data_IF_027476699290
#
_entry.id   IF_027476699290
#
_cell.length_a   1.000
_cell.length_b   1.000
_cell.length_c   1.000
_cell.angle_alpha   90.00
_cell.angle_beta   90.00
_cell.angle_gamma   90.00
#
_symmetry.space_group_name_H-M   'P 1'
#
loop_
_entity.id
_entity.type
_entity.pdbx_description
1 polymer ?
#
# COMPACT_ATOMS: atom_id res chain seq x y z
N UNK A 1 14.40 2.86 26.21
CA UNK A 1 13.34 2.05 26.33
C UNK A 1 12.41 1.40 25.19
N UNK A 2 12.58 -0.22 25.12
CA UNK A 2 11.58 -0.82 23.80
C UNK A 2 10.54 -0.23 23.78
N UNK A 3 9.69 0.30 22.77
CA UNK A 3 8.07 0.22 22.92
C UNK A 3 7.80 -0.43 22.42
N UNK A 4 6.73 -1.27 23.54
CA UNK A 4 5.77 -2.08 23.62
C UNK A 4 4.48 -2.15 22.54
N UNK A 5 4.05 -2.49 21.76
CA UNK A 5 2.73 -2.68 21.06
C UNK A 5 2.27 -3.56 20.59
N UNK A 6 0.60 -3.60 20.84
CA UNK A 6 0.13 -4.34 19.90
C UNK A 6 -0.66 -4.15 18.92
N UNK A 7 -0.11 -5.38 18.23
CA UNK A 7 -0.26 -5.40 16.54
C UNK A 7 -1.33 -6.85 16.39
N UNK A 8 -2.43 -6.08 15.82
CA UNK A 8 -3.70 -7.18 15.15
C UNK A 8 -3.51 -7.42 13.63
N UNK A 9 -3.50 -8.71 13.59
CA UNK A 9 -3.56 -9.46 12.41
C UNK A 9 -4.78 -9.57 12.03
N UNK A 10 -4.63 -9.39 10.38
CA UNK A 10 -5.87 -9.41 9.46
C UNK A 10 -6.09 -10.14 8.27
N UNK A 11 -6.55 -10.86 7.99
CA UNK A 11 -6.35 -11.84 6.94
C UNK A 11 -7.15 -11.78 5.79
N UNK A 12 -7.47 -10.50 4.88
CA UNK A 12 -8.43 -10.23 4.42
C UNK A 12 -8.32 -10.95 2.85
N UNK A 13 -7.65 -11.85 2.43
CA UNK A 13 -7.11 -11.93 1.27
C UNK A 13 -7.06 -13.52 1.37
N UNK A 14 -5.96 -14.10 0.13
CA UNK A 14 -5.13 -14.87 0.92
C UNK A 14 -5.14 -16.03 2.01
N UNK A 15 -5.55 -17.07 1.87
CA UNK A 15 -4.82 -17.85 3.40
C UNK A 15 -3.16 -17.86 3.45
N UNK A 16 -2.53 -17.81 4.49
CA UNK A 16 -0.63 -17.67 5.00
C UNK A 16 -0.47 -19.11 4.85
N UNK A 17 0.16 -19.50 3.10
CA UNK A 17 -0.19 -21.09 3.09
C UNK A 17 1.42 -21.63 3.68
N UNK A 18 2.23 -21.36 4.03
CA UNK A 18 3.84 -21.00 4.70
C UNK A 18 3.72 -21.08 6.17
N UNK A 19 3.66 -21.87 7.30
CA UNK A 19 3.59 -21.97 8.50
C UNK A 19 5.24 -21.58 8.87
N UNK A 20 6.05 -21.96 8.52
CA UNK A 20 7.34 -21.54 8.70
C UNK A 20 7.48 -20.20 8.52
N UNK A 21 7.00 -19.28 7.43
CA UNK A 21 7.35 -17.97 7.63
C UNK A 21 6.16 -16.97 8.65
N UNK A 22 5.48 -17.83 8.68
CA UNK A 22 4.64 -17.03 9.90
C UNK A 22 4.99 -17.49 11.20
N UNK A 23 5.37 -18.67 11.41
CA UNK A 23 6.21 -18.42 12.88
C UNK A 23 7.11 -17.65 13.01
N UNK A 24 8.11 -17.83 11.65
CA UNK A 24 9.76 -16.83 11.78
C UNK A 24 8.65 -15.73 12.09
N UNK A 25 7.93 -14.90 11.27
CA UNK A 25 7.37 -13.19 12.12
C UNK A 25 6.63 -13.04 13.20
N UNK A 26 5.65 -14.18 13.91
CA UNK A 26 5.48 -14.29 14.90
C UNK A 26 6.48 -14.40 16.27
N UNK A 27 7.47 -14.96 16.22
CA UNK A 27 8.78 -14.80 16.73
C UNK A 27 9.28 -13.77 17.02
N UNK A 28 9.39 -12.89 15.72
CA UNK A 28 9.84 -11.60 15.89
C UNK A 28 9.47 -10.73 16.36
N UNK A 29 8.06 -10.34 16.27
CA UNK A 29 7.60 -9.33 17.17
C UNK A 29 7.22 -9.70 18.43
N UNK A 30 7.70 -11.39 18.83
CA UNK A 30 7.64 -11.30 20.33
C UNK A 30 9.02 -11.13 20.95
N UNK A 31 9.98 -11.22 20.11
CA UNK A 31 11.32 -11.29 20.83
C UNK A 31 11.77 -9.56 20.80
N UNK A 32 10.86 -8.69 20.29
CA UNK A 32 10.98 -7.42 20.16
C UNK A 32 10.00 -6.92 21.16
N UNK A 33 8.97 -7.45 21.83
CA UNK A 33 8.05 -7.25 23.49
C UNK A 33 6.97 -7.18 22.46
N UNK A 34 6.78 -7.07 21.31
CA UNK A 34 5.22 -6.79 20.83
C UNK A 34 3.85 -7.80 21.19
N UNK A 35 3.16 -7.32 21.52
CA UNK A 35 1.88 -8.07 21.98
C UNK A 35 0.83 -8.56 20.57
N UNK A 36 0.85 -9.61 19.87
CA UNK A 36 0.19 -9.75 18.60
C UNK A 36 -1.21 -10.10 19.11
N UNK A 37 -2.32 -10.01 18.51
CA UNK A 37 -3.73 -10.18 18.45
C UNK A 37 -3.93 -10.70 16.72
N UNK A 38 -5.42 -11.43 17.33
CA UNK A 38 -5.70 -11.91 15.29
C UNK A 38 -4.82 -13.13 14.96
N UNK A 39 -4.52 -13.91 15.61
CA UNK A 39 -3.63 -15.14 15.01
C UNK A 39 -4.60 -15.99 14.24
N UNK A 40 -6.03 -16.51 14.98
CA UNK A 40 -6.31 -17.07 14.34
C UNK A 40 -6.82 -16.44 12.98
N UNK A 41 -6.72 -15.83 12.75
CA UNK A 41 -6.77 -15.28 11.00
C UNK A 41 -6.13 -15.89 10.56
N UNK A 42 -4.95 -16.17 10.76
CA UNK A 42 -3.89 -16.73 10.20
C UNK A 42 -3.91 -18.56 10.04
N UNK A 43 -5.07 -19.10 10.56
CA UNK A 43 -5.62 -20.18 10.45
C UNK A 43 -6.67 -20.94 9.66
N UNK A 44 -7.67 -19.47 9.24
CA UNK A 44 -8.84 -20.42 8.63
C UNK A 44 -8.50 -20.30 7.12
N UNK A 45 -9.47 -21.21 6.99
CA UNK A 45 -9.53 -21.62 5.27
C UNK A 45 -10.60 -21.80 4.71
N UNK A 46 -10.85 -21.07 3.18
CA UNK A 46 -11.64 -21.60 2.88
C UNK A 46 -11.60 -21.46 0.79
N UNK A 47 -11.38 -22.30 0.65
CA UNK A 47 -10.84 -22.58 -1.08
C UNK A 47 -9.36 -21.63 -0.90
N UNK A 48 -9.21 -20.53 -1.74
CA UNK A 48 -7.80 -19.94 -1.67
C UNK A 48 -7.46 -18.58 -0.57
N UNK A 49 -8.66 -18.67 -0.27
CA UNK A 49 -9.18 -17.51 1.14
C UNK A 49 -9.14 -17.82 2.72
N UNK A 50 -8.60 -16.49 2.86
CA UNK A 50 -8.24 -16.98 4.75
C UNK A 50 -9.48 -16.55 5.69
N UNK A 51 -10.52 -17.89 5.44
CA UNK A 51 -11.82 -17.87 5.68
C UNK A 51 -13.02 -17.45 4.47
N UNK A 52 -13.84 -17.29 5.10
CA UNK A 52 -14.91 -16.75 4.23
C UNK A 52 -15.28 -15.57 4.52
N UNK A 53 -16.16 -14.84 3.35
CA UNK A 53 -15.99 -13.74 3.05
C UNK A 53 -16.71 -13.19 4.38
N UNK A 54 -17.75 -13.22 5.18
CA UNK A 54 -17.85 -12.87 6.33
C UNK A 54 -17.02 -12.91 7.44
N UNK A 55 -16.09 -13.81 7.32
CA UNK A 55 -15.53 -14.11 8.71
C UNK A 55 -14.09 -13.10 8.47
N UNK A 56 -13.96 -12.58 6.95
CA UNK A 56 -12.47 -11.67 6.49
C UNK A 56 -13.26 -10.33 6.88
N UNK A 57 -14.33 -10.18 6.82
CA UNK A 57 -15.01 -8.82 6.42
C UNK A 57 -15.22 -8.59 8.15
N UNK A 58 -15.42 -9.38 8.70
CA UNK A 58 -15.58 -9.32 10.38
C UNK A 58 -14.38 -8.83 11.29
N UNK A 59 -13.28 -9.19 10.40
CA UNK A 59 -11.90 -8.63 10.85
C UNK A 59 -11.83 -7.00 11.12
N UNK A 60 -12.21 -6.77 10.09
CA UNK A 60 -12.03 -5.54 10.04
C UNK A 60 -13.05 -4.57 10.63
N UNK A 61 -14.11 -5.26 10.47
CA UNK A 61 -15.60 -4.60 11.24
C UNK A 61 -15.06 -4.96 12.74
N UNK A 62 -14.52 -5.55 13.46
CA UNK A 62 -14.34 -5.67 14.68
C UNK A 62 -13.46 -4.03 15.11
N UNK A 63 -12.69 -3.14 14.44
CA UNK A 63 -11.99 -1.98 14.56
C UNK A 63 -13.63 -0.85 15.11
N UNK A 64 -14.41 -1.53 14.39
CA UNK A 64 -15.81 -0.45 14.19
C UNK A 64 -16.35 -0.23 16.15
N UNK A 65 -16.23 -1.64 16.76
CA UNK A 65 -16.73 -1.84 17.97
C UNK A 65 -16.25 -0.78 18.82
N UNK A 66 -17.03 0.06 19.35
CA UNK A 66 -16.44 0.99 20.34
C UNK A 66 -16.10 0.28 21.80
N UNK A 67 -16.65 -0.78 22.29
CA UNK A 67 -16.23 -1.56 23.63
C UNK A 67 -14.88 -1.83 23.18
N UNK A 68 -14.30 -2.36 22.65
CA UNK A 68 -12.67 -2.59 21.94
C UNK A 68 -11.77 -1.58 22.24
N UNK A 69 -10.91 -1.77 22.76
CA UNK A 69 -9.39 -1.60 22.70
C UNK A 69 -9.12 -1.40 21.31
N UNK A 70 -8.33 -0.03 20.62
CA UNK A 70 -7.86 -0.09 19.39
C UNK A 70 -6.41 -0.89 19.57
N UNK A 71 -6.16 -1.75 19.06
CA UNK A 71 -4.56 -1.68 18.57
C UNK A 71 -3.76 -0.60 18.58
N UNK A 72 -2.51 -1.01 18.21
CA UNK A 72 -1.66 0.36 17.87
C UNK A 72 -1.45 -0.18 16.09
N UNK A 73 -1.12 -1.33 15.64
CA UNK A 73 -1.21 -1.67 14.54
C UNK A 73 -2.22 -2.70 14.35
N UNK A 74 -3.01 -2.71 13.25
CA UNK A 74 -3.34 -3.44 11.94
C UNK A 74 -2.64 -3.80 10.74
N UNK A 75 -2.18 -4.94 11.04
CA UNK A 75 -1.09 -5.70 10.13
C UNK A 75 -1.57 -6.36 9.11
N UNK A 76 -1.76 -6.14 7.54
CA UNK A 76 -2.21 -7.71 7.10
C UNK A 76 -0.86 -8.54 6.76
N UNK A 77 -1.67 -9.93 6.73
CA UNK A 77 -1.00 -11.26 6.51
C UNK A 77 -0.46 -11.58 5.78
N UNK A 78 -1.09 -11.19 4.56
CA UNK A 78 -0.37 -11.11 3.17
C UNK A 78 -2.12 -10.59 2.08
N UNK A 79 -1.46 -9.99 0.83
CA UNK A 79 -2.51 -9.92 -0.06
C UNK A 79 -2.58 -11.35 -1.14
N UNK A 80 -2.48 -11.18 -2.37
CA UNK A 80 -3.08 -12.10 -3.23
C UNK A 80 -4.15 -12.00 -3.86
N UNK A 81 -5.32 -12.27 -3.17
CA UNK A 81 -6.72 -11.88 -4.11
C UNK A 81 -7.58 -12.36 -3.06
N UNK A 82 -8.85 -11.47 -2.70
CA UNK A 82 -10.00 -11.49 -2.16
C UNK A 82 -10.60 -10.26 -1.15
N UNK A 83 -9.48 -9.21 -0.79
CA UNK A 83 -10.11 -7.91 -0.32
C UNK A 83 -11.17 -7.41 -1.11
N UNK A 84 -11.15 -7.39 -2.00
CA UNK A 84 -11.77 -6.91 -2.71
C UNK A 84 -13.78 -7.30 -2.97
N UNK A 85 -13.49 -8.76 -2.56
CA UNK A 85 -14.82 -9.31 -1.99
C UNK A 85 -15.49 -8.83 -0.57
N UNK A 86 -14.96 -8.64 -0.02
CA UNK A 86 -15.57 -7.70 1.27
C UNK A 86 -15.87 -6.24 1.17
N UNK A 87 -15.43 -6.10 0.62
CA UNK A 87 -15.52 -4.28 0.77
C UNK A 87 -17.27 -3.54 0.95
N UNK A 88 -18.27 -4.51 0.19
CA UNK A 88 -19.24 -3.88 0.38
C UNK A 88 -19.89 -4.82 2.15
N UNK A 89 -19.37 -5.28 2.72
CA UNK A 89 -19.50 -6.00 3.94
C UNK A 89 -19.13 -5.59 4.80
N UNK A 90 -18.09 -4.17 4.76
CA UNK A 90 -17.24 -3.28 5.79
C UNK A 90 -18.31 -2.05 6.14
N UNK A 91 -18.22 -2.14 7.51
CA UNK A 91 -19.17 -0.73 8.54
C UNK A 91 -17.95 0.31 8.16
N UNK A 92 -18.48 1.27 7.12
CA UNK A 92 -17.25 2.36 6.74
C UNK A 92 -17.57 3.57 7.90
N UNK A 93 -19.13 3.47 8.42
CA UNK A 93 -19.32 4.73 9.25
C UNK A 93 -19.37 4.71 10.50
N UNK A 94 -18.96 2.88 11.21
CA UNK A 94 -18.13 2.25 12.25
C UNK A 94 -16.79 3.02 12.48
N UNK A 95 -16.19 2.39 11.46
CA UNK A 95 -14.98 2.44 10.86
C UNK A 95 -14.00 4.01 11.04
N UNK A 96 -14.78 4.92 10.64
CA UNK A 96 -14.96 5.72 10.07
C UNK A 96 -14.88 6.84 11.57
N UNK A 97 -15.88 6.76 12.61
CA UNK A 97 -15.72 6.79 13.72
C UNK A 97 -14.97 6.54 14.95
N UNK A 98 -14.17 5.13 14.69
CA UNK A 98 -13.52 4.72 15.31
C UNK A 98 -11.87 5.48 14.94
N UNK A 99 -11.83 5.17 13.74
CA UNK A 99 -10.56 5.55 13.18
C UNK A 99 -10.07 6.86 13.14
N UNK A 100 -10.75 7.65 13.01
CA UNK A 100 -10.47 9.14 12.63
C UNK A 100 -9.66 9.80 13.89
N UNK A 101 -8.82 10.97 13.34
CA UNK A 101 -7.84 11.12 14.62
C UNK A 101 -6.92 10.19 15.53
N UNK A 102 -7.46 8.93 15.42
CA UNK A 102 -6.55 7.48 16.10
C UNK A 102 -5.15 7.40 15.85
N UNK A 103 -3.99 7.23 16.82
CA UNK A 103 -3.07 7.17 16.98
C UNK A 103 -2.90 5.60 16.18
N UNK A 104 -3.49 4.78 15.47
CA UNK A 104 -3.36 3.67 14.55
C UNK A 104 -3.25 3.61 12.81
N UNK A 105 -1.87 2.84 13.10
CA UNK A 105 -1.68 2.08 11.66
C UNK A 105 -2.30 1.40 11.48
N UNK A 106 -2.69 0.95 10.40
CA UNK A 106 -3.34 0.46 9.18
C UNK A 106 -2.62 -0.01 7.97
N UNK A 107 -1.67 -1.05 7.99
CA UNK A 107 -0.79 -1.79 7.23
C UNK A 107 -0.33 -2.86 5.77
N UNK A 108 -0.26 -2.53 5.34
CA UNK A 108 -0.49 -3.35 4.03
C UNK A 108 0.23 -2.97 2.70
N UNK A 109 0.13 -4.00 1.73
CA UNK A 109 0.53 -3.42 0.11
C UNK A 109 -0.35 -4.47 -0.49
N UNK A 110 -0.14 -4.70 -1.72
CA UNK A 110 -0.55 -5.39 -3.12
C UNK A 110 -2.26 -5.66 -2.63
N UNK A 111 -2.91 -6.37 -2.89
CA UNK A 111 -4.35 -6.97 -2.82
C UNK A 111 -5.00 -5.50 -1.57
N UNK A 112 -4.38 -6.04 -0.67
CA UNK A 112 -4.82 -4.78 0.60
C UNK A 112 -4.78 -3.35 -0.01
N UNK A 113 -4.34 -3.26 -0.96
CA UNK A 113 -4.59 -1.88 -1.60
C UNK A 113 -6.36 -1.73 -2.07
N UNK A 114 -6.59 -2.69 -2.22
CA UNK A 114 -8.26 -2.69 -2.51
C UNK A 114 -9.01 -2.01 -0.99
N UNK A 115 -8.39 -2.61 0.25
CA UNK A 115 -9.02 -2.21 1.48
C UNK A 115 -8.80 -0.54 1.62
N UNK A 116 -7.57 -0.21 1.55
CA UNK A 116 -6.59 1.27 1.61
C UNK A 116 -7.54 2.39 0.60
N UNK A 117 -8.10 1.67 -0.34
CA UNK A 117 -8.66 3.06 -1.23
C UNK A 117 -10.04 2.77 -0.85
N UNK A 118 -10.83 1.90 -0.35
CA UNK A 118 -12.36 1.58 0.05
C UNK A 118 -12.27 2.81 1.36
N UNK A 119 -11.20 2.58 2.09
CA UNK A 119 -11.38 3.21 3.54
C UNK A 119 -11.44 4.60 3.32
N UNK A 120 -9.88 5.08 2.28
CA UNK A 120 -10.24 6.36 1.94
C UNK A 120 -11.52 7.06 1.30
N UNK A 121 -12.08 6.31 0.21
CA UNK A 121 -12.99 6.54 -0.29
C UNK A 121 -14.19 6.62 0.58
N UNK A 122 -14.80 5.92 1.45
CA UNK A 122 -15.93 5.64 1.82
C UNK A 122 -16.13 6.12 3.76
N UNK A 123 -14.81 6.25 4.36
CA UNK A 123 -14.61 6.63 5.52
C UNK A 123 -13.74 7.88 5.66
N UNK A 124 -12.85 8.37 5.07
CA UNK A 124 -11.77 9.47 4.97
C UNK A 124 -10.34 8.76 5.52
N UNK A 125 -10.64 7.18 6.43
CA UNK A 125 -9.62 7.07 6.99
C UNK A 125 -7.79 6.51 5.78
N UNK A 126 -7.06 7.24 6.93
CA UNK A 126 -5.50 7.00 6.01
C UNK A 126 -4.93 5.38 6.85
N UNK A 127 -4.19 5.17 5.86
CA UNK A 127 -3.29 3.78 5.90
C UNK A 127 -1.96 3.93 5.52
N UNK A 128 -1.23 2.71 5.87
CA UNK A 128 -0.04 2.98 5.07
C UNK A 128 0.68 1.42 4.53
N UNK A 129 0.36 1.94 3.42
CA UNK A 129 1.08 0.84 1.86
C UNK A 129 2.73 0.54 2.55
N UNK A 130 2.95 -0.50 2.79
CA UNK A 130 3.92 -1.08 3.70
C UNK A 130 4.35 -2.84 3.52
N UNK A 131 5.05 -2.91 4.54
CA UNK A 131 5.62 -4.49 4.81
C UNK A 131 4.08 -5.28 5.34
N UNK A 132 4.19 -6.49 5.07
CA UNK A 132 3.06 -7.54 5.54
C UNK A 132 3.48 -8.38 6.37
N UNK A 133 3.03 -9.25 7.46
CA UNK A 133 3.44 -10.53 8.09
C UNK A 133 4.17 -11.75 7.14
N UNK A 134 3.28 -11.80 5.92
CA UNK A 134 4.39 -13.00 5.42
C UNK A 134 5.68 -12.35 3.99
N UNK A 135 5.33 -11.60 3.81
CA UNK A 135 6.56 -11.37 2.98
C UNK A 135 7.41 -10.83 3.27
N UNK A 136 7.42 -9.82 4.19
CA UNK A 136 8.50 -8.91 4.93
C UNK A 136 8.52 -9.52 6.43
N UNK A 137 8.19 -9.36 7.23
CA UNK A 137 8.45 -9.67 9.07
C UNK A 137 8.82 -11.02 8.74
N UNK A 138 7.97 -12.02 7.90
CA UNK A 138 8.44 -13.67 7.71
C UNK A 138 9.07 -13.95 6.74
N UNK A 139 9.74 -12.42 5.98
CA UNK A 139 11.15 -12.79 5.06
C UNK A 139 12.45 -14.00 5.50
N UNK A 140 13.12 -14.76 5.07
CA UNK A 140 14.61 -15.52 5.44
C UNK A 140 14.88 -14.39 6.50
N UNK A 141 15.32 -13.25 5.39
CA UNK A 141 16.02 -12.51 6.25
C UNK A 141 15.53 -10.99 6.06
N UNK A 142 15.16 -10.57 7.51
CA UNK A 142 14.94 -9.01 7.33
C UNK A 142 15.63 -7.83 6.40
N UNK A 143 14.81 -7.52 5.92
CA UNK A 143 15.60 -5.81 5.38
C UNK A 143 15.58 -4.59 6.51
N UNK A 144 16.12 -4.66 6.79
CA UNK A 144 16.97 -3.61 7.97
C UNK A 144 16.42 -1.93 7.20
N UNK A 145 17.08 -1.73 5.70
CA UNK A 145 16.11 -0.56 5.48
C UNK A 145 14.51 -0.70 5.41
N UNK A 146 13.77 -1.52 5.50
CA UNK A 146 12.30 -1.82 5.80
C UNK A 146 11.65 -1.61 6.84
N UNK A 147 12.67 -2.35 7.90
CA UNK A 147 12.17 -2.55 9.05
C UNK A 147 12.39 -0.83 9.72
N UNK A 148 13.61 -0.05 9.43
CA UNK A 148 13.87 1.17 9.48
C UNK A 148 12.88 2.34 8.91
N UNK A 149 12.31 1.85 7.66
CA UNK A 149 11.42 2.91 7.36
C UNK A 149 9.77 2.73 7.66
N UNK A 150 9.68 1.43 7.60
CA UNK A 150 8.35 1.57 8.39
C UNK A 150 8.02 2.37 9.95
N UNK A 151 8.78 1.64 10.93
CA UNK A 151 9.58 2.24 12.26
C UNK A 151 9.31 3.54 12.33
N UNK A 152 9.81 4.20 11.30
CA UNK A 152 10.00 5.49 11.08
C UNK A 152 8.81 6.51 10.97
N UNK A 153 8.14 5.42 9.62
CA UNK A 153 6.76 6.23 9.00
C UNK A 153 6.07 6.06 10.33
N UNK A 154 5.67 4.73 10.86
CA UNK A 154 4.34 4.59 11.75
C UNK A 154 4.57 5.84 12.95
N UNK A 155 5.74 6.14 13.76
CA UNK A 155 5.94 6.47 14.88
C UNK A 155 6.45 7.90 15.13
N UNK A 156 6.49 8.37 13.39
CA UNK A 156 7.04 9.94 13.34
C UNK A 156 5.99 11.15 12.41
N UNK A 157 5.68 11.86 13.36
CA UNK A 157 4.29 13.05 12.18
C UNK A 157 5.10 13.03 11.12
N UNK A 158 5.62 13.48 10.24
CA UNK A 158 6.58 13.83 9.06
C UNK A 158 7.66 12.38 9.10
N UNK A 159 7.63 12.25 7.65
CA UNK A 159 8.88 11.61 6.95
C UNK A 159 9.22 11.83 5.84
N UNK A 160 10.40 11.62 5.10
CA UNK A 160 10.82 11.95 4.11
C UNK A 160 11.53 10.96 3.18
N UNK A 161 11.28 10.66 1.86
CA UNK A 161 11.98 9.61 1.06
C UNK A 161 12.74 10.85 -0.14
N UNK A 162 14.22 10.27 0.24
CA UNK A 162 15.08 10.53 -1.49
C UNK A 162 15.17 9.69 -1.92
N UNK A 163 15.72 9.69 -3.50
CA UNK A 163 16.32 8.48 -4.48
C UNK A 163 16.91 9.57 -5.37
N UNK A 164 18.09 9.34 -6.06
CA UNK A 164 19.15 9.97 -6.81
C UNK A 164 18.77 9.75 -7.76
N UNK A 165 17.85 8.69 -8.54
CA UNK A 165 17.35 8.72 -9.89
C UNK A 165 16.89 10.01 -10.71
N UNK A 166 17.53 9.99 -11.82
CA UNK A 166 17.68 11.56 -12.50
C UNK A 166 16.00 11.75 -13.22
N UNK A 167 15.53 12.23 -13.10
CA UNK A 167 14.05 12.38 -13.51
C UNK A 167 13.85 13.74 -14.86
N UNK A 168 13.32 13.17 -15.93
CA UNK A 168 13.48 14.24 -17.05
C UNK A 168 12.50 15.32 -16.85
N UNK A 169 11.57 15.55 -15.85
CA UNK A 169 11.57 16.91 -15.61
C UNK A 169 11.58 17.47 -14.55
N UNK A 170 11.75 18.61 -14.17
CA UNK A 170 11.66 18.95 -12.55
C UNK A 170 10.37 19.35 -12.47
N UNK A 171 10.14 19.18 -11.30
CA UNK A 171 8.53 18.62 -10.23
C UNK A 171 8.93 19.61 -8.82
N UNK A 172 8.04 20.57 -8.83
CA UNK A 172 7.38 20.72 -7.56
C UNK A 172 6.15 21.10 -6.88
N UNK A 173 5.17 20.05 -6.67
CA UNK A 173 4.23 20.25 -6.68
C UNK A 173 3.44 19.58 -4.84
N UNK A 174 2.65 19.82 -4.69
CA UNK A 174 1.79 19.18 -3.56
C UNK A 174 0.46 18.55 -3.61
N UNK A 175 0.23 17.69 -2.92
CA UNK A 175 -1.39 17.15 -2.80
C UNK A 175 -1.46 16.09 -2.10
N UNK A 176 -2.51 15.69 -1.91
CA UNK A 176 -2.62 14.80 -1.27
C UNK A 176 -2.04 12.97 -1.96
N UNK A 177 -1.11 12.47 -1.45
CA UNK A 177 -0.70 11.14 -1.35
C UNK A 177 -1.45 10.01 -1.27
N UNK A 178 -1.67 9.45 -2.72
CA UNK A 178 -2.41 7.99 -2.49
C UNK A 178 -2.07 6.94 -3.84
N UNK A 179 -2.28 5.96 -3.66
CA UNK A 179 -2.15 5.06 -4.89
C UNK A 179 -1.69 3.59 -4.07
N UNK A 180 -0.83 2.82 -4.67
CA UNK A 180 -0.97 1.08 -4.33
C UNK A 180 -0.56 0.07 -5.48
N UNK A 181 -1.00 -0.84 -5.05
CA UNK A 181 -0.73 -1.71 -6.15
C UNK A 181 -1.95 -1.23 -7.66
N UNK A 182 -1.01 -1.42 -9.21
CA UNK A 182 -1.58 -0.86 -10.06
C UNK A 182 -2.86 -1.35 -10.86
N UNK A 183 -2.28 -2.57 -10.07
CA UNK A 183 -3.65 -3.44 -10.85
C UNK A 183 -5.13 -3.57 -10.12
N UNK A 184 -5.01 -3.76 -8.80
CA UNK A 184 -6.04 -3.44 -7.93
C UNK A 184 -6.42 -2.23 -8.05
N UNK A 185 -5.94 -0.95 -7.68
CA UNK A 185 -6.68 0.41 -8.24
C UNK A 185 -7.39 0.40 -9.52
N UNK A 186 -6.94 -0.30 -10.20
CA UNK A 186 -7.11 -0.37 -11.87
C UNK A 186 -8.81 -0.85 -12.09
N UNK A 187 -8.74 -2.09 -11.09
CA UNK A 187 -10.04 -2.94 -10.81
C UNK A 187 -11.22 -1.80 -9.93
N UNK A 188 -10.96 -1.07 -9.06
CA UNK A 188 -11.70 -0.29 -8.51
C UNK A 188 -12.37 0.85 -9.42
N UNK A 189 -11.66 1.23 -10.70
CA UNK A 189 -11.96 1.92 -11.64
C UNK A 189 -13.90 2.31 -11.82
N UNK A 190 -15.12 3.04 -11.64
CA UNK A 190 -16.24 3.12 -11.76
C UNK A 190 -17.08 2.32 -10.58
N UNK A 191 -16.41 1.99 -9.37
CA UNK A 191 -16.84 1.76 -7.77
C UNK A 191 -16.87 2.80 -7.14
N UNK A 192 -18.04 2.57 -6.33
CA UNK A 192 -17.89 2.91 -5.13
C UNK A 192 -16.33 3.07 -3.84
N UNK A 193 -15.47 2.96 -4.49
CA UNK A 193 -14.45 2.08 -3.55
C UNK A 193 -13.12 3.35 -4.05
N UNK A 194 -13.66 3.65 -5.26
CA UNK A 194 -12.46 4.31 -5.88
C UNK A 194 -12.14 5.61 -5.04
N UNK A 195 -10.90 6.18 -4.69
CA UNK A 195 -10.76 7.46 -3.99
C UNK A 195 -11.41 8.45 -5.12
N UNK A 196 -12.17 9.76 -4.47
CA UNK A 196 -12.52 11.22 -5.66
C UNK A 196 -11.30 11.89 -5.42
N UNK A 197 -9.93 11.62 -5.38
CA UNK A 197 -8.51 12.32 -5.21
C UNK A 197 -8.42 13.10 -6.31
N UNK A 198 -8.61 14.92 -6.26
CA UNK A 198 -8.02 16.09 -6.93
C UNK A 198 -6.76 16.85 -6.57
N UNK A 199 -6.08 16.76 -7.38
CA UNK A 199 -4.63 17.24 -7.30
C UNK A 199 -4.03 16.53 -5.94
N UNK A 200 -3.91 15.42 -6.23
CA UNK A 200 -3.27 14.54 -5.58
C UNK A 200 -1.71 13.87 -6.56
N UNK A 201 -1.11 13.68 -5.47
CA UNK A 201 0.33 12.60 -5.84
C UNK A 201 -0.01 11.04 -6.03
N UNK A 202 -0.32 10.57 -7.16
CA UNK A 202 -0.83 9.09 -7.23
C UNK A 202 0.62 8.20 -7.28
N UNK A 203 0.80 7.58 -6.47
CA UNK A 203 2.07 6.46 -6.35
C UNK A 203 1.39 5.13 -6.69
N UNK A 204 2.08 4.51 -7.72
CA UNK A 204 1.60 2.90 -8.72
C UNK A 204 3.12 1.78 -8.24
N UNK A 205 2.51 1.02 -8.06
CA UNK A 205 3.56 -0.55 -8.64
C UNK A 205 3.25 -1.60 -9.10
N UNK A 206 3.15 -2.34 -9.29
CA UNK A 206 3.18 -3.67 -9.88
C UNK A 206 4.19 -4.77 -9.53
N UNK A 207 3.02 -6.34 -9.28
CA UNK A 207 4.04 -7.25 -9.65
C UNK A 207 3.62 -8.47 -11.33
N UNK A 208 4.71 -9.25 -11.43
CA UNK A 208 4.48 -10.20 -12.65
C UNK A 208 3.60 -9.23 -13.50
N UNK A 209 3.40 -8.64 -13.72
CA UNK A 209 2.78 -7.94 -15.20
C UNK A 209 3.96 -7.23 -16.20
N UNK A 210 3.61 -7.86 -17.64
CA UNK A 210 4.32 -7.22 -18.36
C UNK A 210 4.00 -5.47 -18.45
N UNK A 211 4.98 -5.21 -19.17
CA UNK A 211 5.35 -3.58 -19.47
C UNK A 211 4.05 -3.01 -20.56
N UNK A 212 3.30 -3.99 -21.71
CA UNK A 212 2.34 -3.76 -22.11
C UNK A 212 0.87 -4.19 -21.25
N UNK A 213 0.47 -4.23 -19.92
CA UNK A 213 -0.07 -4.53 -18.82
C UNK A 213 -0.37 -3.70 -18.34
N UNK A 214 0.92 -3.16 -17.53
CA UNK A 214 1.29 -1.80 -16.98
C UNK A 214 0.75 -0.72 -17.57
N UNK A 215 1.57 -0.51 -18.58
CA UNK A 215 1.10 0.67 -19.61
C UNK A 215 -0.76 0.53 -20.04
N UNK A 216 -1.67 -0.67 -20.44
CA UNK A 216 -2.86 -0.78 -20.67
C UNK A 216 -3.72 -0.17 -19.05
N UNK A 217 -3.26 -0.66 -18.58
CA UNK A 217 -3.70 0.05 -16.76
C UNK A 217 -3.75 1.23 -16.60
N UNK A 218 -2.66 1.68 -17.05
CA UNK A 218 -2.02 3.41 -16.82
C UNK A 218 -3.13 4.31 -17.84
N UNK A 219 -3.31 3.50 -18.98
CA UNK A 219 -4.28 4.09 -19.98
C UNK A 219 -5.82 4.18 -19.51
N UNK A 220 -5.85 2.80 -18.51
CA UNK A 220 -7.58 3.25 -18.26
C UNK A 220 -7.39 4.17 -17.66
N UNK A 221 -6.46 4.49 -16.14
CA UNK A 221 -6.58 5.90 -15.44
C UNK A 221 -6.23 7.08 -16.54
N UNK A 222 -5.87 6.86 -17.20
CA UNK A 222 -5.88 8.26 -18.44
C UNK A 222 -6.75 8.85 -19.09
N UNK A 223 -7.52 7.33 -19.30
CA UNK A 223 -8.80 7.67 -20.47
C UNK A 223 -9.88 7.53 -19.41
N UNK A 224 -10.25 7.25 -18.21
CA UNK A 224 -11.03 7.53 -17.13
C UNK A 224 -11.12 8.93 -16.45
N UNK A 225 -9.74 9.85 -16.96
CA UNK A 225 -9.98 10.98 -16.98
C UNK A 225 -9.52 11.39 -15.09
N UNK A 226 -8.87 10.41 -14.57
CA UNK A 226 -8.20 9.93 -13.29
C UNK A 226 -6.80 11.01 -13.16
N UNK A 227 -5.74 10.21 -14.11
CA UNK A 227 -4.47 11.07 -14.63
C UNK A 227 -4.90 12.40 -14.45
N UNK A 228 -5.90 13.25 -15.31
CA UNK A 228 -5.76 14.40 -15.80
C UNK A 228 -6.22 15.03 -14.26
N UNK A 229 -6.77 14.68 -13.22
CA UNK A 229 -6.98 15.24 -11.92
C UNK A 229 -5.56 15.11 -10.89
N UNK A 230 -4.55 14.45 -11.24
CA UNK A 230 -3.39 14.49 -10.50
C UNK A 230 -2.08 15.80 -10.61
N UNK A 231 -1.29 15.83 -9.72
CA UNK A 231 -0.19 16.47 -9.82
C UNK A 231 0.72 16.34 -10.39
N UNK A 232 0.97 14.84 -10.37
CA UNK A 232 2.16 14.05 -10.58
C UNK A 232 2.11 12.69 -10.37
N UNK A 233 2.45 11.48 -11.01
CA UNK A 233 2.71 9.97 -11.03
C UNK A 233 3.88 9.81 -11.04
N UNK A 234 4.10 9.34 -9.81
CA UNK A 234 5.27 8.23 -8.85
C UNK A 234 5.11 6.81 -9.34
N UNK A 235 6.47 6.04 -10.25
CA UNK A 235 6.25 4.85 -10.57
C UNK A 235 7.66 4.41 -8.98
N UNK A 236 6.75 3.31 -8.13
CA UNK A 236 7.16 2.83 -8.08
C UNK A 236 7.97 1.28 -8.15
N UNK A 237 8.36 0.20 -7.69
CA UNK A 237 9.20 -0.97 -8.22
C UNK A 237 7.91 -1.45 -9.00
N UNK A 238 8.48 -2.07 -10.64
CA UNK A 238 7.71 -2.77 -11.06
C UNK A 238 8.22 -4.30 -11.33
N UNK A 239 8.23 -5.58 -11.16
CA UNK A 239 9.39 -6.38 -11.14
C UNK A 239 8.22 -7.73 -11.89
N UNK A 240 9.06 -8.61 -12.25
CA UNK A 240 8.72 -10.21 -12.54
C UNK A 240 7.70 -10.12 -13.77
N UNK A 241 8.46 -9.03 -14.64
CA UNK A 241 7.98 -9.24 -16.02
C UNK A 241 9.24 -10.26 -17.07
N UNK A 242 9.41 -10.77 -17.91
CA UNK A 242 10.19 -11.51 -18.52
C UNK A 242 9.93 -11.20 -20.08
N UNK A 243 11.19 -10.73 -20.96
CA UNK A 243 10.88 -10.51 -21.87
C UNK A 243 10.70 -11.46 -22.90
N UNK A 244 9.61 -11.21 -23.80
CA UNK A 244 9.58 -12.44 -25.39
C UNK A 244 9.97 -11.50 -26.27
N UNK A 245 10.25 -12.62 -27.34
CA UNK A 245 10.98 -12.40 -28.47
C UNK A 245 10.39 -11.11 -29.61
N UNK A 246 8.67 -11.60 -29.27
CA UNK A 246 7.56 -10.91 -29.81
C UNK A 246 7.82 -9.27 -29.23
N UNK A 247 8.45 -9.23 -28.31
CA UNK A 247 7.99 -7.82 -27.35
C UNK A 247 9.06 -6.79 -28.54
N UNK A 248 10.13 -7.42 -29.05
CA UNK A 248 10.91 -6.35 -29.97
C UNK A 248 11.30 -5.51 -29.46
N UNK A 249 12.04 -5.06 -28.58
CA UNK A 249 12.52 -4.28 -28.02
C UNK A 249 11.99 -3.05 -26.64
N UNK A 250 10.49 -3.52 -26.71
CA UNK A 250 9.46 -3.01 -25.91
C UNK A 250 9.59 -3.58 -24.30
N UNK A 251 10.62 -2.58 -23.83
CA UNK A 251 10.57 -2.86 -22.22
C UNK A 251 10.25 -1.98 -21.33
N UNK A 252 10.13 -1.45 -19.96
CA UNK A 252 9.73 -0.57 -18.95
C UNK A 252 9.84 0.58 -19.25
N UNK A 253 11.21 0.96 -19.63
CA UNK A 253 11.67 2.03 -20.45
C UNK A 253 11.22 2.77 -21.47
N UNK A 254 10.82 1.76 -22.49
CA UNK A 254 9.98 2.42 -23.50
C UNK A 254 8.63 2.67 -23.37
N UNK A 255 7.94 1.79 -21.98
CA UNK A 255 6.75 2.21 -22.02
C UNK A 255 6.20 3.37 -21.05
N UNK A 256 7.78 3.84 -19.72
CA UNK A 256 7.78 4.99 -19.49
C UNK A 256 7.52 6.02 -20.24
N UNK A 257 8.53 6.10 -21.12
CA UNK A 257 8.42 7.23 -22.15
C UNK A 257 7.04 7.13 -23.05
N UNK A 258 6.28 6.15 -23.40
CA UNK A 258 5.58 6.25 -24.08
C UNK A 258 4.42 7.04 -23.38
N UNK A 259 4.27 6.73 -21.92
CA UNK A 259 2.69 7.16 -20.57
C UNK A 259 3.21 8.62 -20.66
N UNK A 260 4.63 9.07 -20.36
CA UNK A 260 4.97 10.50 -20.19
C UNK A 260 4.30 11.24 -21.64
N UNK A 261 4.94 10.60 -22.76
CA UNK A 261 4.35 11.64 -23.89
C UNK A 261 2.40 11.76 -24.49
N UNK A 262 2.07 11.15 -23.24
CA UNK A 262 0.38 10.79 -23.22
C UNK A 262 -0.23 11.60 -21.81
N UNK A 263 0.10 11.23 -21.05
CA UNK A 263 -0.74 11.44 -19.45
C UNK A 263 -0.11 12.89 -19.14
N UNK A 264 -0.34 13.67 -19.64
CA UNK A 264 -0.02 15.50 -19.47
C UNK A 264 0.17 15.66 -18.09
N UNK A 265 0.94 15.26 -17.25
CA UNK A 265 1.43 15.00 -16.08
C UNK A 265 2.84 14.51 -15.82
N UNK A 266 3.52 15.18 -15.13
CA UNK A 266 5.01 14.77 -14.61
C UNK A 266 4.96 13.30 -13.87
N UNK A 267 6.26 12.53 -14.88
CA UNK A 267 6.18 11.02 -13.71
C UNK A 267 7.71 10.92 -13.44
N UNK A 268 7.30 10.30 -12.31
CA UNK A 268 9.02 10.19 -11.28
C UNK A 268 8.59 8.91 -11.29
N UNK A 269 10.13 8.43 -11.18
CA UNK A 269 10.80 7.16 -11.32
C UNK A 269 11.58 7.06 -10.13
N UNK A 270 11.72 5.89 -9.76
CA UNK A 270 12.53 5.21 -8.87
C UNK A 270 12.49 5.38 -7.09
N UNK A 271 11.33 5.51 -7.03
CA UNK A 271 10.39 5.03 -5.86
C UNK A 271 10.55 3.82 -5.24
N UNK A 272 11.07 3.58 -4.46
CA UNK A 272 11.36 1.98 -3.46
C UNK A 272 10.18 1.29 -2.71
N UNK A 273 9.11 1.27 -3.99
CA UNK A 273 7.78 0.69 -2.86
C UNK A 273 7.60 -0.12 -4.00
N UNK A 274 6.43 -1.01 -3.42
CA UNK A 274 6.14 -2.45 -4.23
C UNK A 274 6.92 -3.92 -3.58
N UNK A 275 6.58 -4.75 -4.46
CA UNK A 275 7.34 -6.22 -4.21
C UNK A 275 8.81 -5.98 -4.09
N UNK A 276 9.59 -5.09 -3.67
CA UNK A 276 10.81 -5.14 -3.99
C UNK A 276 11.35 -5.09 -1.66
N UNK A 277 12.54 -5.96 -1.75
CA UNK A 277 12.94 -6.63 -0.65
C UNK A 277 13.33 -4.79 -0.27
N UNK A 278 14.29 -3.88 -0.03
CA UNK A 278 13.92 -2.68 0.30
C UNK A 278 12.42 -1.78 -0.18
N UNK A 279 11.59 -1.96 1.06
CA UNK A 279 10.21 -1.00 0.42
C UNK A 279 10.06 0.13 1.67
N UNK A 280 10.22 1.09 0.95
CA UNK A 280 9.59 1.99 1.82
C UNK A 280 8.13 2.54 2.40
N UNK A 281 7.80 2.77 3.71
CA UNK A 281 6.23 2.74 3.88
C UNK A 281 5.90 4.38 3.68
N UNK A 282 4.47 3.66 3.05
CA UNK A 282 3.64 5.27 2.50
C UNK A 282 2.39 4.92 2.88
N UNK A 283 2.09 6.75 3.90
CA UNK A 283 0.74 7.15 4.76
C UNK A 283 -0.30 7.50 3.08
N UNK A 284 -0.89 6.76 2.80
CA UNK A 284 -1.78 6.77 2.17
C UNK A 284 -3.08 7.70 2.72
N UNK A 285 -3.41 8.66 1.89
CA UNK A 285 -4.39 9.80 2.28
C UNK A 285 -3.59 11.13 2.85
N UNK A 286 -2.77 10.78 3.00
CA UNK A 286 -1.27 12.22 3.70
C UNK A 286 -1.31 13.18 2.64
N UNK A 287 -0.76 14.50 3.71
CA UNK A 287 -0.13 15.50 2.55
C UNK A 287 0.96 15.06 2.16
N UNK A 288 1.25 15.38 0.99
CA UNK A 288 2.83 15.45 0.43
C UNK A 288 3.24 16.74 -0.24
N UNK A 289 4.56 16.82 -0.30
CA UNK A 289 5.24 17.65 -1.08
C UNK A 289 6.33 17.22 -1.70
N UNK A 290 6.49 16.67 -3.23
CA UNK A 290 7.33 16.53 -3.96
C UNK A 290 7.86 16.99 -4.91
N UNK A 291 9.24 16.86 -4.50
CA UNK A 291 10.32 17.97 -5.49
C UNK A 291 11.12 17.15 -6.33
N UNK A 292 11.72 17.39 -7.64
CA UNK A 292 12.36 16.36 -8.19
C UNK A 292 13.06 17.27 -9.55
N UNK A 293 14.60 16.61 -9.97
CA UNK A 293 15.01 17.27 -10.47
C UNK A 293 15.89 16.34 -11.52
N UNK A 294 16.68 16.44 -11.94
CA UNK A 294 18.06 15.92 -12.95
C UNK A 294 18.84 15.22 -11.65
N UNK A 295 18.75 15.57 -10.62
CA UNK A 295 19.40 14.69 -9.43
C UNK A 295 18.57 13.59 -8.72
N UNK A 296 17.42 13.55 -8.69
CA UNK A 296 16.98 13.11 -8.19
C UNK A 296 15.22 13.57 -7.98
N UNK A 297 15.21 12.78 -6.16
CA UNK A 297 13.22 13.42 -5.67
C UNK A 297 13.57 13.31 -4.51
N UNK A 298 12.58 14.17 -3.59
CA UNK A 298 12.41 14.24 -2.45
C UNK A 298 10.79 14.01 -2.50
N UNK A 299 10.34 13.34 -1.58
CA UNK A 299 9.02 13.11 -1.46
C UNK A 299 8.88 13.80 0.49
N UNK A 300 8.21 14.65 0.91
CA UNK A 300 8.18 14.66 2.03
C UNK A 300 6.65 14.61 2.40
N UNK A 301 6.64 13.94 3.46
CA UNK A 301 5.11 13.69 3.85
C UNK A 301 4.98 13.79 5.58
N UNK A 302 3.16 14.31 5.54
CA UNK A 302 2.98 15.11 6.98
C UNK A 302 1.39 14.47 6.97
N UNK A 303 0.55 14.87 8.69
CA UNK A 303 -0.62 14.55 8.14
C UNK A 303 -0.95 13.40 8.27
N UNK A 304 -1.22 12.13 8.65
CA UNK A 304 -1.08 11.01 8.96
C UNK A 304 -0.96 10.11 10.81
N UNK A 305 -1.65 9.59 10.74
CA UNK A 305 -1.75 8.92 12.09
C UNK A 305 -0.41 8.67 12.64
N UNK A 306 0.00 8.73 13.93
CA UNK A 306 1.18 8.12 14.27
C UNK A 306 1.71 7.71 15.93
N UNK A 307 2.17 6.81 16.22
CA UNK A 307 2.30 6.01 17.10
C UNK A 307 3.48 7.13 17.75
N UNK A 308 2.59 8.21 18.71
CA UNK A 308 3.91 8.81 20.06
C UNK A 308 4.88 7.58 21.11
#
# INVERSE_FOLDING_TARGET
>A
MTVHRTIELIAPSGYPHDPEVLHRALARFHAQGHHVEGVEATKRRFQRFAGTDGERAAELNRLADPSRKLPDIVLAVRGGYGAVRILHGLDYEGLQRRLTDQPIALVGHSDFTAIQLALLARAGVKSFGGPMVMSDFGAEELSEFTMQRFWSAVTKPTMTISNNTPQAQPVDVSGMLWGGNLAVLASLIGTPYMPPVQGGILFIEDVNEQPFRVERMIYQLHLSGILAQQQALVLGDFSGARPYEYDNGYDLHAMIEQVRSVIGIPVVTGLQFGHVRNMVTLPVGADAHLVANAHGFKLSVSGYPYLA
#
